data_IF_994708375707
#
_entry.id   IF_994708375707
#
_cell.length_a   1.000
_cell.length_b   1.000
_cell.length_c   1.000
_cell.angle_alpha   90.00
_cell.angle_beta   90.00
_cell.angle_gamma   90.00
#
_symmetry.space_group_name_H-M   'P 1'
#
loop_
_entity.id
_entity.type
_entity.pdbx_description
1 polymer ?
#
# COMPACT_ATOMS: atom_id res chain seq x y z
N UNK A 1 -3.42 20.34 4.30
CA UNK A 1 -3.08 19.44 3.91
C UNK A 1 -2.79 18.90 5.10
N UNK A 2 -3.41 17.23 5.70
CA UNK A 2 -3.62 16.89 7.00
C UNK A 2 -2.35 16.21 7.28
N UNK A 3 -2.51 17.02 8.72
CA UNK A 3 -1.21 16.91 10.03
C UNK A 3 -1.62 16.49 10.87
N UNK A 4 -1.08 15.09 11.27
CA UNK A 4 -1.03 14.63 12.79
C UNK A 4 -1.15 15.93 13.91
N UNK A 5 -1.55 15.26 14.64
CA UNK A 5 -2.18 16.16 15.81
C UNK A 5 -0.86 16.34 16.33
N UNK A 6 -0.03 15.73 16.81
CA UNK A 6 1.53 15.16 17.63
C UNK A 6 2.41 16.08 16.55
N UNK A 7 1.98 16.24 15.20
CA UNK A 7 2.70 17.12 14.51
C UNK A 7 2.22 18.51 14.31
N UNK A 8 1.19 19.04 14.82
CA UNK A 8 0.14 20.39 14.81
C UNK A 8 0.85 21.02 16.38
N UNK A 9 0.73 20.01 17.13
CA UNK A 9 0.86 20.63 18.38
C UNK A 9 2.83 20.48 18.49
N UNK A 10 3.71 19.99 18.14
CA UNK A 10 4.82 20.54 18.09
C UNK A 10 5.17 21.53 17.15
N UNK A 11 4.67 21.77 15.90
CA UNK A 11 4.78 23.06 15.04
C UNK A 11 3.81 23.95 16.07
N UNK A 12 3.15 24.34 16.52
CA UNK A 12 2.29 25.24 17.52
C UNK A 12 3.36 25.48 18.44
N UNK A 13 4.16 24.80 19.39
CA UNK A 13 4.50 24.74 20.51
C UNK A 13 6.28 24.86 19.74
N UNK A 14 6.39 25.29 18.39
CA UNK A 14 7.70 25.87 18.16
C UNK A 14 7.92 27.24 18.02
N UNK A 15 9.16 27.95 18.24
CA UNK A 15 9.24 29.47 17.92
C UNK A 15 8.39 30.21 16.57
N UNK A 16 8.29 29.45 15.74
CA UNK A 16 7.63 29.68 14.49
C UNK A 16 5.81 29.57 14.81
N UNK A 17 5.59 28.88 15.59
CA UNK A 17 3.47 28.57 16.06
C UNK A 17 3.61 29.98 16.11
N UNK A 18 3.97 31.39 16.96
CA UNK A 18 3.59 32.18 17.15
C UNK A 18 3.32 33.34 15.94
N UNK A 19 4.07 33.03 14.57
CA UNK A 19 3.81 33.14 13.36
C UNK A 19 2.56 32.69 12.34
N UNK A 20 2.92 31.32 12.64
CA UNK A 20 1.31 30.23 12.36
C UNK A 20 0.40 30.78 12.56
N UNK A 21 0.09 31.09 14.31
CA UNK A 21 -1.10 31.85 14.97
C UNK A 21 -1.40 32.62 14.32
N UNK A 22 -0.85 34.10 14.34
CA UNK A 22 -1.02 34.91 13.15
C UNK A 22 -1.70 34.86 11.58
N UNK A 23 -1.12 33.71 11.22
CA UNK A 23 -1.89 33.30 9.74
C UNK A 23 -2.49 32.74 10.01
N UNK A 24 -3.34 31.62 10.96
CA UNK A 24 -3.80 30.96 11.55
C UNK A 24 -5.70 31.75 11.35
N UNK A 25 -5.59 32.73 11.67
CA UNK A 25 -6.75 33.56 12.09
C UNK A 25 -7.50 33.64 10.66
N UNK A 26 -6.82 33.61 9.93
CA UNK A 26 -7.01 33.61 8.14
C UNK A 26 -7.48 32.26 7.74
N UNK A 27 -7.10 31.35 8.37
CA UNK A 27 -7.72 29.91 7.88
C UNK A 27 -7.73 28.54 8.65
N UNK A 28 -8.90 29.16 9.63
CA UNK A 28 -9.56 28.31 10.66
C UNK A 28 -10.23 27.28 10.09
N UNK A 29 -9.41 26.12 9.39
CA UNK A 29 -10.16 24.45 9.34
C UNK A 29 -10.70 23.81 10.65
N UNK A 30 -11.41 23.35 11.08
CA UNK A 30 -12.01 22.63 12.00
C UNK A 30 -12.40 21.19 11.26
N UNK A 31 -11.99 20.33 12.53
CA UNK A 31 -12.08 18.91 12.08
C UNK A 31 -13.31 18.49 12.27
N UNK A 32 -14.25 17.84 11.36
CA UNK A 32 -15.49 17.13 11.53
C UNK A 32 -15.93 15.41 11.35
N UNK A 33 -16.60 14.65 12.05
CA UNK A 33 -16.51 13.95 11.94
C UNK A 33 -15.76 12.92 12.98
N UNK A 34 -15.59 11.43 12.67
CA UNK A 34 -15.25 10.27 13.69
C UNK A 34 -13.67 9.66 12.48
N UNK A 35 -12.68 10.10 13.35
CA UNK A 35 -11.32 9.27 12.81
C UNK A 35 -10.48 8.13 13.17
N UNK A 36 -10.86 7.49 11.67
CA UNK A 36 -10.16 6.50 11.18
C UNK A 36 -8.65 6.17 11.14
N UNK A 37 -8.06 5.75 12.88
CA UNK A 37 -6.29 5.85 12.63
C UNK A 37 -6.20 4.54 12.55
N UNK A 38 -5.15 4.20 11.22
CA UNK A 38 -4.48 3.26 10.31
C UNK A 38 -3.07 3.91 10.76
N UNK A 39 -2.01 2.46 11.01
CA UNK A 39 -0.64 2.63 10.78
C UNK A 39 0.07 1.73 10.17
N UNK A 40 0.56 2.50 9.20
CA UNK A 40 1.85 1.19 8.15
C UNK A 40 2.51 0.35 9.03
N UNK A 41 2.58 0.12 9.79
CA UNK A 41 3.44 -0.61 10.75
C UNK A 41 2.72 -1.65 11.34
N UNK A 42 1.39 -1.65 11.39
CA UNK A 42 0.67 -2.89 11.20
C UNK A 42 0.55 -3.95 10.25
N UNK A 43 0.89 -3.33 8.60
CA UNK A 43 0.70 -3.75 7.70
C UNK A 43 1.92 -5.20 7.22
N UNK A 44 1.64 -6.24 7.36
CA UNK A 44 2.83 -6.91 7.24
C UNK A 44 4.16 -7.09 6.14
N UNK A 45 2.87 -6.11 4.93
CA UNK A 45 3.88 -5.72 3.50
C UNK A 45 4.55 -5.00 3.79
N UNK A 46 4.13 -3.79 4.15
CA UNK A 46 4.65 -2.19 4.34
C UNK A 46 5.88 -1.88 4.88
N UNK A 47 6.94 -0.80 4.38
CA UNK A 47 7.60 -0.66 5.22
C UNK A 47 7.58 -0.08 6.68
N UNK A 48 7.78 0.47 7.43
CA UNK A 48 7.44 0.77 8.46
C UNK A 48 8.23 1.97 8.91
N UNK A 49 9.18 2.44 8.04
CA UNK A 49 10.03 3.38 7.43
C UNK A 49 9.65 4.01 6.37
N UNK A 50 8.27 4.33 6.12
CA UNK A 50 8.11 4.81 4.77
C UNK A 50 8.62 5.87 4.94
N UNK A 51 9.78 6.36 3.71
CA UNK A 51 9.81 7.88 3.38
C UNK A 51 8.48 8.81 3.42
N UNK A 52 8.52 10.37 3.39
CA UNK A 52 7.53 11.28 3.26
C UNK A 52 7.05 11.22 1.90
N UNK A 53 7.29 10.68 0.77
CA UNK A 53 7.24 10.49 -0.81
C UNK A 53 6.08 9.39 -0.88
N UNK A 54 5.71 8.19 0.36
CA UNK A 54 5.09 7.62 -0.10
C UNK A 54 3.76 7.07 1.07
N UNK A 55 3.97 8.66 1.78
CA UNK A 55 2.75 8.73 2.67
C UNK A 55 1.36 9.15 1.90
N UNK A 56 1.56 9.51 0.60
CA UNK A 56 0.68 9.41 -0.61
C UNK A 56 -0.29 9.00 -1.20
N UNK A 57 0.23 7.29 -0.74
CA UNK A 57 -0.85 6.19 -2.17
C UNK A 57 -1.99 5.95 -1.47
N UNK A 58 -2.84 6.25 -2.20
CA UNK A 58 -4.28 5.78 -2.11
C UNK A 58 -4.81 4.06 -2.01
N UNK A 59 -3.28 3.46 -2.81
CA UNK A 59 -3.40 2.24 -3.01
C UNK A 59 -3.42 1.38 -1.24
N UNK A 60 -1.88 2.03 -0.39
CA UNK A 60 -1.29 2.36 0.78
C UNK A 60 -2.55 2.18 1.57
N UNK A 61 -3.29 3.28 1.61
CA UNK A 61 -4.45 3.12 2.73
C UNK A 61 -5.43 2.38 2.72
N UNK A 62 -6.04 1.88 1.42
CA UNK A 62 -6.73 1.22 1.13
C UNK A 62 -6.64 -0.22 1.63
N UNK A 63 -5.60 -0.26 1.15
CA UNK A 63 -4.48 -2.21 2.10
C UNK A 63 -4.75 -1.62 3.43
N UNK A 64 -3.96 -0.35 4.36
CA UNK A 64 -4.34 -0.83 5.01
C UNK A 64 -5.74 -1.11 6.15
N UNK A 65 -6.63 -0.12 5.54
CA UNK A 65 -8.54 0.19 5.80
C UNK A 65 -8.68 -1.55 5.77
N UNK A 66 -8.48 -2.07 4.55
CA UNK A 66 -8.56 -3.98 4.35
C UNK A 66 -8.49 -4.77 5.72
N UNK A 67 -7.05 -4.07 5.62
CA UNK A 67 -6.88 -5.20 6.82
C UNK A 67 -6.88 -4.13 8.71
N UNK A 68 -7.39 -3.64 8.39
CA UNK A 68 -7.76 -2.88 9.74
C UNK A 68 -8.97 -3.55 10.54
N UNK A 69 -8.36 -4.13 11.56
CA UNK A 69 -9.74 -4.60 12.37
C UNK A 69 -9.78 -3.51 13.83
N UNK A 70 -8.69 -3.20 14.35
CA UNK A 70 -8.56 -2.97 15.77
C UNK A 70 -7.68 -1.85 15.84
N UNK A 71 -7.47 -1.01 16.98
CA UNK A 71 -6.19 -0.46 17.02
C UNK A 71 -4.75 -1.43 17.77
N UNK A 72 -5.20 -2.55 18.38
CA UNK A 72 -4.67 -3.29 18.88
C UNK A 72 -4.96 -5.05 18.86
N UNK A 73 -5.09 -4.77 17.13
CA UNK A 73 -5.15 -6.18 16.63
C UNK A 73 -4.11 -6.82 15.70
N UNK A 74 -3.66 -7.43 15.18
CA UNK A 74 -3.22 -8.04 14.35
C UNK A 74 -3.33 -7.76 12.32
N UNK A 75 -3.03 -7.16 12.04
CA UNK A 75 -3.50 -6.94 10.29
C UNK A 75 -4.65 -8.67 10.15
N UNK A 76 -5.31 -8.16 9.49
CA UNK A 76 -6.18 -9.24 9.04
C UNK A 76 -5.49 -9.99 8.10
N UNK A 77 -5.24 -11.29 7.67
CA UNK A 77 -4.41 -12.23 7.16
C UNK A 77 -5.13 -12.25 5.95
N UNK A 78 -6.40 -11.96 5.50
CA UNK A 78 -7.34 -12.12 4.59
C UNK A 78 -7.92 -10.84 4.16
N UNK A 79 -7.30 -9.86 3.51
CA UNK A 79 -7.49 -8.26 3.74
C UNK A 79 -7.04 -8.81 1.56
N UNK A 80 -8.43 -8.66 1.24
CA UNK A 80 -8.28 -8.72 -0.17
C UNK A 80 -8.05 -7.65 -1.67
N UNK A 81 -7.20 -6.66 -0.66
CA UNK A 81 -7.09 -5.80 -1.59
C UNK A 81 -5.47 -6.32 -2.17
N UNK A 82 -5.45 -5.59 -3.61
CA UNK A 82 -4.31 -6.38 -4.09
C UNK A 82 -2.85 -5.93 -3.82
N UNK A 83 -2.51 -6.77 -3.66
CA UNK A 83 -0.73 -6.52 -3.15
C UNK A 83 0.34 -6.58 -4.51
N UNK A 84 -0.59 -6.82 -5.77
CA UNK A 84 0.28 -6.39 -6.89
C UNK A 84 0.29 -5.25 -7.47
N UNK A 85 -0.85 -4.39 -7.29
CA UNK A 85 -1.58 -3.06 -7.57
C UNK A 85 -0.87 -2.19 -6.31
N UNK A 86 -0.29 -2.81 -4.97
CA UNK A 86 0.27 -1.98 -4.07
C UNK A 86 1.90 -1.88 -4.31
N UNK A 87 2.20 -2.72 -5.01
CA UNK A 87 3.66 -3.23 -5.24
C UNK A 87 3.59 -2.62 -7.14
N UNK A 88 2.91 -2.20 -7.24
CA UNK A 88 3.42 -1.06 -8.93
C UNK A 88 3.31 -0.11 -8.62
N UNK A 89 2.19 0.56 -7.41
CA UNK A 89 2.45 1.62 -7.80
C UNK A 89 3.24 2.64 -6.35
N UNK A 90 3.68 1.53 -5.21
CA UNK A 90 4.59 1.55 -4.04
C UNK A 90 5.46 0.48 -4.08
N UNK A 91 6.16 0.22 -4.67
CA UNK A 91 7.62 -0.81 -4.56
C UNK A 91 8.19 -0.32 -3.54
N UNK A 92 8.92 0.47 -3.77
CA UNK A 92 9.70 1.21 -2.55
C UNK A 92 8.77 1.52 -0.91
N UNK A 93 7.72 1.37 -1.03
CA UNK A 93 7.27 1.36 0.52
C UNK A 93 6.69 -0.12 0.95
N UNK A 94 6.98 -1.27 -0.28
CA UNK A 94 6.77 -2.32 0.21
C UNK A 94 8.30 -3.58 1.07
N UNK A 95 8.10 -3.88 1.77
CA UNK A 95 9.31 -4.46 2.10
C UNK A 95 10.19 -5.36 1.22
N UNK A 96 11.05 -5.41 1.50
CA UNK A 96 11.89 -6.09 -0.11
C UNK A 96 11.75 -7.63 -0.23
N UNK A 97 11.12 -8.36 0.76
CA UNK A 97 10.99 -9.48 0.82
C UNK A 97 10.10 -10.34 -0.18
N UNK A 98 9.17 -8.76 -0.11
CA UNK A 98 7.94 -9.53 -1.22
C UNK A 98 8.26 -8.95 -2.33
N UNK A 99 9.12 -7.89 -2.86
CA UNK A 99 9.50 -6.94 -4.01
C UNK A 99 10.58 -8.29 -4.46
N UNK A 100 11.20 -9.15 -3.63
CA UNK A 100 11.47 -10.33 -4.50
C UNK A 100 11.20 -11.29 -4.45
N UNK A 101 10.03 -11.91 -3.72
CA UNK A 101 9.00 -12.88 -3.90
C UNK A 101 8.80 -12.50 -5.33
N UNK A 102 8.16 -11.51 -5.57
CA UNK A 102 7.27 -11.14 -6.94
C UNK A 102 8.35 -11.08 -7.99
N UNK A 103 9.35 -10.65 -7.78
CA UNK A 103 10.07 -10.78 -9.13
C UNK A 103 10.81 -12.16 -9.34
N UNK A 104 10.81 -12.96 -8.25
CA UNK A 104 11.29 -14.33 -8.62
C UNK A 104 10.01 -15.02 -9.36
N UNK A 105 8.83 -14.73 -9.06
CA UNK A 105 7.85 -15.28 -9.51
C UNK A 105 7.85 -14.73 -11.34
N UNK A 106 7.53 -13.85 -11.09
CA UNK A 106 7.74 -12.92 -12.73
C UNK A 106 8.87 -13.56 -13.45
N UNK A 107 10.50 -13.92 -12.29
CA UNK A 107 11.21 -14.72 -12.88
C UNK A 107 11.13 -16.12 -13.46
N UNK A 108 10.20 -16.68 -13.34
CA UNK A 108 9.90 -17.97 -13.30
C UNK A 108 9.91 -17.94 -14.83
N UNK A 109 10.70 -18.48 -15.94
CA UNK A 109 10.42 -18.84 -17.44
C UNK A 109 9.62 -19.89 -17.40
N UNK A 110 8.60 -19.78 -17.91
CA UNK A 110 7.99 -21.40 -18.50
C UNK A 110 9.27 -22.08 -19.60
N UNK A 111 9.81 -22.52 -19.07
CA UNK A 111 10.76 -23.41 -20.19
C UNK A 111 9.31 -24.64 -20.04
N UNK A 112 8.81 -24.59 -21.28
CA UNK A 112 8.12 -25.68 -22.00
C UNK A 112 8.71 -24.71 -23.24
N UNK A 113 9.33 -25.28 -23.92
CA UNK A 113 9.74 -24.99 -25.72
C UNK A 113 8.15 -25.09 -26.54
N UNK A 114 8.25 -24.30 -27.53
CA UNK A 114 8.29 -24.59 -28.60
C UNK A 114 8.87 -23.52 -29.94
N UNK A 115 10.02 -23.68 -30.48
CA UNK A 115 10.35 -22.89 -31.36
C UNK A 115 9.42 -23.21 -32.69
N UNK A 116 8.57 -22.39 -32.60
CA UNK A 116 7.60 -22.43 -34.12
C UNK A 116 7.83 -21.12 -35.26
N UNK A 117 8.42 -21.28 -36.50
CA UNK A 117 8.67 -20.54 -37.38
C UNK A 117 7.32 -19.75 -37.60
N UNK A 118 6.72 -18.72 -38.19
CA UNK A 118 6.19 -18.22 -39.17
C UNK A 118 4.98 -19.21 -40.26
N UNK A 119 3.82 -19.57 -39.47
CA UNK A 119 3.06 -18.86 -41.07
C UNK A 119 1.30 -18.83 -40.43
N UNK A 120 1.03 -17.98 -41.09
CA UNK A 120 -0.46 -17.70 -40.50
C UNK A 120 -2.03 -18.36 -40.41
N UNK A 121 -3.00 -17.96 -40.19
CA UNK A 121 -4.16 -18.04 -40.57
C UNK A 121 -4.96 -18.73 -38.80
N UNK A 122 -6.38 -18.54 -38.87
CA UNK A 122 -7.49 -18.67 -37.81
C UNK A 122 -7.37 -19.70 -36.95
N UNK A 123 -7.88 -19.64 -35.87
CA UNK A 123 -8.85 -20.56 -35.35
C UNK A 123 -8.77 -20.44 -34.02
N UNK A 124 -10.22 -20.55 -33.15
CA UNK A 124 -10.95 -20.01 -31.92
C UNK A 124 -10.20 -21.18 -30.67
N UNK A 125 -10.08 -20.81 -29.31
CA UNK A 125 -10.15 -21.39 -28.18
C UNK A 125 -10.40 -20.78 -26.80
N UNK A 126 -11.36 -20.86 -26.28
CA UNK A 126 -10.96 -20.69 -25.08
C UNK A 126 -10.22 -21.06 -24.03
N UNK A 127 -9.77 -20.82 -22.86
CA UNK A 127 -9.02 -21.27 -21.76
C UNK A 127 -9.46 -20.53 -20.76
N UNK A 128 -10.07 -20.95 -19.80
CA UNK A 128 -10.69 -20.39 -18.21
C UNK A 128 -8.94 -20.27 -17.81
N UNK A 129 -8.67 -19.13 -16.87
CA UNK A 129 -7.76 -18.95 -15.82
C UNK A 129 -8.53 -19.66 -14.53
N UNK A 130 -7.84 -20.90 -14.40
CA UNK A 130 -8.07 -21.80 -13.22
C UNK A 130 -6.98 -20.33 -12.18
N UNK A 131 -7.62 -19.55 -11.16
CA UNK A 131 -6.93 -19.10 -9.93
C UNK A 131 -6.82 -19.93 -8.87
N UNK A 132 -5.90 -20.34 -8.41
CA UNK A 132 -5.48 -21.42 -7.35
C UNK A 132 -4.28 -21.06 -6.54
N UNK A 133 -4.58 -20.66 -5.45
CA UNK A 133 -3.05 -20.32 -4.88
C UNK A 133 -3.41 -18.97 -3.61
N UNK A 134 -4.10 -19.00 -2.65
CA UNK A 134 -3.63 -18.22 -1.71
C UNK A 134 -2.38 -18.34 -1.61
N UNK A 135 -1.47 -17.35 -0.72
CA UNK A 135 -0.04 -17.29 -0.55
C UNK A 135 -0.40 -17.84 1.42
N UNK A 136 0.18 -18.62 2.06
CA UNK A 136 -0.05 -19.03 2.80
C UNK A 136 0.65 -17.68 4.15
N UNK A 137 0.19 -17.75 5.00
CA UNK A 137 0.10 -16.76 6.48
C UNK A 137 1.32 -17.28 6.97
N UNK A 138 2.24 -16.29 7.19
CA UNK A 138 3.57 -16.78 8.39
C UNK A 138 2.99 -16.62 9.98
N UNK A 139 3.40 -17.66 10.36
CA UNK A 139 3.16 -17.56 12.06
C UNK A 139 4.01 -16.62 12.70
#
# INVERSE_FOLDING_TARGET
>A
MFMSEELEQNLRSSKIGGVLDMLDDNLAYTHVGTELRVDTKMSPYLKPDADMACCHDLEAYLHLVDGFLASNCPFRANAKRSLVRLMQDQSANVKKLYTSKAKALSLSPERQGSSFSRQGSSFSRQGSFSMSGCLPSPS
#
